data_IF_977850567041
#
_entry.id   IF_977850567041
#
_cell.length_a   1.000
_cell.length_b   1.000
_cell.length_c   1.000
_cell.angle_alpha   90.00
_cell.angle_beta   90.00
_cell.angle_gamma   90.00
#
_symmetry.space_group_name_H-M   'P 1'
#
loop_
_entity.id
_entity.type
_entity.pdbx_description
1 polymer ?
#
# COMPACT_ATOMS: atom_id res chain seq x y z
N UNK A 1 19.89 -11.57 48.52
CA UNK A 1 20.95 -10.21 48.71
C UNK A 1 20.20 -9.62 47.10
N UNK A 2 18.85 -9.63 46.69
CA UNK A 2 17.99 -8.41 47.51
C UNK A 2 18.23 -7.13 47.79
N UNK A 3 17.68 -6.46 46.73
CA UNK A 3 17.65 -5.03 46.52
C UNK A 3 17.74 -4.07 45.68
N UNK A 4 16.80 -3.57 44.29
CA UNK A 4 15.60 -2.60 44.97
C UNK A 4 14.81 -2.16 44.18
N UNK A 5 13.39 -2.20 45.02
CA UNK A 5 12.04 -2.17 44.94
C UNK A 5 12.16 -0.68 44.99
N UNK A 6 12.26 0.42 44.23
CA UNK A 6 10.84 1.41 44.00
C UNK A 6 10.33 2.11 43.36
N UNK A 7 9.08 1.71 42.08
CA UNK A 7 7.69 2.69 43.29
C UNK A 7 7.51 3.36 42.72
N UNK A 8 6.70 3.90 41.85
CA UNK A 8 6.09 5.34 41.26
C UNK A 8 4.74 4.49 41.64
N UNK A 9 3.87 5.21 43.01
CA UNK A 9 2.30 5.58 43.12
C UNK A 9 2.03 6.45 42.33
N UNK A 10 1.28 6.81 41.81
CA UNK A 10 0.14 7.60 41.21
C UNK A 10 -1.38 7.80 41.62
N UNK A 11 -1.99 7.66 42.84
CA UNK A 11 -2.70 7.67 43.38
C UNK A 11 -3.79 8.91 42.77
N UNK A 12 -5.24 8.76 41.75
CA UNK A 12 -5.70 9.61 41.40
C UNK A 12 -6.61 9.70 42.35
N UNK A 13 -6.71 11.27 43.24
CA UNK A 13 -7.52 12.32 44.13
C UNK A 13 -8.29 12.83 43.69
N UNK A 14 -9.74 12.48 43.70
CA UNK A 14 -10.96 13.10 43.38
C UNK A 14 -10.87 14.62 43.81
N UNK A 15 -11.15 15.59 43.29
CA UNK A 15 -11.86 17.11 43.77
C UNK A 15 -13.31 17.20 43.76
N UNK A 16 -13.78 17.85 44.15
CA UNK A 16 -15.54 17.92 44.75
C UNK A 16 -16.17 18.54 44.08
N UNK A 17 -17.58 17.93 43.56
CA UNK A 17 -18.72 18.65 42.92
C UNK A 17 -18.75 20.02 43.27
N UNK A 18 -19.17 21.17 42.45
CA UNK A 18 -20.11 21.90 42.75
C UNK A 18 -21.34 22.03 41.64
N UNK A 19 -22.67 21.88 42.05
CA UNK A 19 -23.78 22.66 41.26
C UNK A 19 -23.70 23.71 40.70
N UNK A 20 -24.18 24.26 38.94
CA UNK A 20 -24.49 25.54 38.51
C UNK A 20 -24.72 25.10 36.82
N UNK A 21 -25.79 25.26 36.61
CA UNK A 21 -26.87 25.30 35.25
C UNK A 21 -25.58 26.09 34.37
N UNK A 22 -26.22 25.25 32.70
CA UNK A 22 -26.80 26.29 32.03
C UNK A 22 -26.68 25.68 30.64
N UNK A 23 -27.45 25.62 29.66
CA UNK A 23 -27.59 25.82 28.30
C UNK A 23 -26.86 25.10 27.48
N UNK A 24 -27.01 24.46 26.55
CA UNK A 24 -27.75 23.76 25.33
C UNK A 24 -26.70 22.49 24.49
N UNK A 25 -27.07 21.80 24.06
CA UNK A 25 -28.28 20.98 23.17
C UNK A 25 -28.06 19.57 22.84
N UNK A 26 -28.63 18.64 22.78
CA UNK A 26 -28.62 17.51 21.97
C UNK A 26 -30.26 16.92 22.28
N UNK A 27 -30.95 17.01 21.40
CA UNK A 27 -32.27 16.36 20.90
C UNK A 27 -32.49 15.06 21.29
N UNK A 28 -32.65 14.49 22.48
CA UNK A 28 -32.95 13.37 22.91
C UNK A 28 -34.39 12.97 22.34
N UNK A 29 -35.04 12.84 21.65
CA UNK A 29 -36.77 12.27 21.59
C UNK A 29 -36.89 11.13 22.41
N UNK A 30 -37.99 11.82 23.62
CA UNK A 30 -38.42 10.47 24.42
C UNK A 30 -39.74 9.70 23.90
N UNK A 31 -39.24 8.50 23.29
CA UNK A 31 -40.53 7.84 23.08
C UNK A 31 -41.49 8.13 24.78
N UNK A 32 -42.54 8.12 24.82
CA UNK A 32 -43.72 8.52 25.69
C UNK A 32 -44.35 7.14 25.02
N UNK A 33 -44.37 5.80 26.34
CA UNK A 33 -45.61 4.84 26.04
C UNK A 33 -46.83 5.22 26.86
N UNK A 34 -47.57 5.76 26.04
CA UNK A 34 -49.19 5.38 26.32
C UNK A 34 -49.90 3.85 26.22
N UNK A 35 -50.17 3.24 27.35
CA UNK A 35 -50.35 2.25 27.54
C UNK A 35 -52.30 2.50 27.06
N UNK A 36 -52.52 1.47 26.16
CA UNK A 36 -54.13 0.96 26.13
C UNK A 36 -54.17 -0.07 25.43
N UNK A 37 -54.66 -0.83 25.48
CA UNK A 37 -55.73 -2.15 25.32
C UNK A 37 -54.88 -2.78 23.55
N UNK A 38 -54.52 -4.13 23.80
CA UNK A 38 -55.23 -5.29 22.76
C UNK A 38 -54.40 -5.51 21.92
N UNK A 39 -53.43 -6.77 21.89
CA UNK A 39 -53.18 -7.92 20.86
C UNK A 39 -52.87 -7.53 19.75
N UNK A 40 -51.70 -8.00 19.13
CA UNK A 40 -50.80 -8.63 17.81
C UNK A 40 -50.53 -7.76 17.30
N UNK A 41 -49.51 -7.39 17.20
CA UNK A 41 -48.71 -6.56 16.05
C UNK A 41 -47.30 -7.19 16.01
N UNK A 42 -46.91 -7.30 14.75
CA UNK A 42 -45.33 -7.87 14.51
C UNK A 42 -44.84 -6.52 14.12
N UNK A 43 -43.77 -6.27 15.07
CA UNK A 43 -43.08 -5.25 15.52
C UNK A 43 -41.90 -5.52 14.47
N UNK A 44 -41.91 -4.96 13.29
CA UNK A 44 -40.68 -5.09 11.67
C UNK A 44 -39.76 -3.85 12.38
N UNK A 45 -38.35 -4.47 12.82
CA UNK A 45 -37.24 -3.71 13.37
C UNK A 45 -37.31 -3.40 11.57
N UNK A 46 -36.87 -2.33 11.17
CA UNK A 46 -36.19 -2.12 10.27
C UNK A 46 -35.42 -1.55 10.51
N UNK A 47 -34.08 -2.07 10.73
CA UNK A 47 -32.45 -1.28 11.08
C UNK A 47 -32.10 -1.30 9.72
N UNK A 48 -32.15 -0.07 9.78
CA UNK A 48 -31.62 0.79 8.37
C UNK A 48 -29.94 0.94 8.76
N UNK A 49 -29.33 -0.29 8.57
CA UNK A 49 -27.86 -0.17 8.59
C UNK A 49 -27.50 0.41 7.23
N UNK A 50 -27.24 1.57 6.90
CA UNK A 50 -26.40 2.58 5.65
C UNK A 50 -24.83 1.82 5.75
N UNK A 51 -25.06 0.47 5.07
CA UNK A 51 -23.91 -0.07 4.63
C UNK A 51 -23.40 0.87 3.36
N UNK A 52 -23.11 1.88 3.37
CA UNK A 52 -22.31 2.91 2.13
C UNK A 52 -21.06 1.39 1.54
N UNK A 53 -21.62 0.52 0.54
CA UNK A 53 -20.87 -0.11 -0.15
C UNK A 53 -20.14 0.88 -1.22
N UNK A 54 -18.74 0.77 -1.00
CA UNK A 54 -17.92 1.16 -1.19
C UNK A 54 -17.77 0.83 -2.66
N UNK A 55 -17.39 1.43 -3.93
CA UNK A 55 -17.16 0.88 -4.89
C UNK A 55 -15.73 0.46 -5.44
N UNK A 56 -15.43 -0.10 -6.24
CA UNK A 56 -13.54 -0.20 -6.68
C UNK A 56 -13.13 1.17 -6.68
N UNK A 57 -13.78 2.04 -7.75
CA UNK A 57 -13.39 3.47 -7.81
C UNK A 57 -13.49 4.23 -6.09
N UNK A 58 -14.56 4.23 -5.51
CA UNK A 58 -14.25 5.00 -4.06
C UNK A 58 -13.16 4.23 -3.84
N UNK A 59 -12.74 2.78 -3.32
CA UNK A 59 -11.59 2.04 -2.63
C UNK A 59 -10.12 2.89 -3.40
N UNK A 60 -10.02 3.00 -4.97
CA UNK A 60 -8.80 3.45 -5.26
C UNK A 60 -8.37 5.10 -5.52
N UNK A 61 -9.41 6.00 -4.89
CA UNK A 61 -9.52 6.82 -4.88
C UNK A 61 -9.17 7.10 -3.47
N UNK A 62 -9.56 6.33 -2.28
CA UNK A 62 -9.17 6.37 -0.94
C UNK A 62 -7.28 6.33 -0.90
N UNK A 63 -7.26 4.79 -1.78
CA UNK A 63 -5.55 4.60 -1.93
C UNK A 63 -4.87 5.33 -2.77
N UNK A 64 -5.48 6.25 -3.62
CA UNK A 64 -4.31 7.22 -4.00
C UNK A 64 -4.12 8.55 -3.29
N UNK A 65 -5.28 9.09 -2.67
CA UNK A 65 -5.30 9.98 -1.85
C UNK A 65 -4.29 9.65 -0.66
N UNK A 66 -4.74 8.58 0.12
CA UNK A 66 -3.63 8.30 1.13
C UNK A 66 -1.83 8.27 0.60
N UNK A 67 -2.06 7.72 -0.36
CA UNK A 67 -0.40 7.49 -1.60
C UNK A 67 0.03 8.89 -1.74
N UNK A 68 -0.74 9.84 -1.67
CA UNK A 68 -0.34 10.83 -2.20
C UNK A 68 0.00 11.82 -0.60
N UNK A 69 -1.18 12.09 0.20
CA UNK A 69 -0.41 12.55 1.43
C UNK A 69 1.17 11.74 2.18
N UNK A 70 0.61 10.65 1.94
CA UNK A 70 2.24 9.75 2.60
C UNK A 70 3.44 10.28 1.92
N UNK A 71 3.14 10.60 0.40
CA UNK A 71 4.63 10.93 -0.76
C UNK A 71 5.21 12.22 0.16
N UNK A 72 4.09 13.25 0.64
CA UNK A 72 4.26 14.42 1.19
C UNK A 72 4.86 14.31 2.17
N UNK A 73 4.56 13.31 3.47
CA UNK A 73 4.97 12.97 4.69
C UNK A 73 6.60 12.91 4.43
N UNK A 74 6.64 12.14 3.81
CA UNK A 74 7.96 11.53 3.19
C UNK A 74 9.23 12.56 2.38
N UNK A 75 8.59 13.37 1.64
CA UNK A 75 9.62 14.40 1.43
C UNK A 75 9.67 15.80 2.31
N UNK A 76 8.89 15.75 3.08
CA UNK A 76 8.47 16.38 4.46
C UNK A 76 10.19 15.82 5.42
N UNK A 77 10.08 14.93 5.69
CA UNK A 77 11.18 14.07 6.09
C UNK A 77 12.63 14.13 5.42
N UNK A 78 12.56 14.19 4.13
CA UNK A 78 13.87 14.20 3.41
C UNK A 78 14.13 15.45 3.29
N UNK A 79 13.57 16.67 3.60
CA UNK A 79 13.87 17.73 3.34
C UNK A 79 14.89 18.07 4.92
N UNK A 80 14.20 17.58 6.02
CA UNK A 80 14.18 18.33 7.65
C UNK A 80 15.62 17.54 7.65
N UNK A 81 15.81 16.74 6.89
CA UNK A 81 16.77 15.41 7.39
C UNK A 81 16.15 14.18 8.11
N UNK A 82 17.16 13.19 8.70
CA UNK A 82 16.11 12.06 9.28
C UNK A 82 17.15 11.23 9.77
N UNK A 83 17.19 10.53 11.46
CA UNK A 83 18.11 8.80 11.18
C UNK A 83 17.50 7.70 10.10
N UNK A 84 18.59 7.34 10.13
CA UNK A 84 18.53 5.68 9.51
C UNK A 84 18.61 4.70 10.74
N UNK A 85 17.72 3.71 11.26
CA UNK A 85 17.91 2.85 12.42
C UNK A 85 18.33 1.54 11.12
N UNK A 86 18.60 0.59 11.52
CA UNK A 86 18.67 -1.07 10.92
C UNK A 86 18.14 -1.93 11.85
N UNK A 87 16.90 -2.84 10.91
CA UNK A 87 16.00 -3.59 11.37
C UNK A 87 17.01 -5.24 11.55
N UNK A 88 16.49 -5.81 12.78
CA UNK A 88 16.76 -7.18 12.78
C UNK A 88 17.04 -8.34 11.84
N UNK A 89 16.61 -7.94 10.30
CA UNK A 89 17.12 -8.51 9.48
C UNK A 89 17.90 -7.85 8.74
N UNK A 90 18.60 -6.33 9.13
CA UNK A 90 20.15 -6.08 8.33
C UNK A 90 19.16 -4.64 7.44
N UNK A 91 17.98 -4.76 7.05
CA UNK A 91 17.26 -3.46 6.18
C UNK A 91 16.87 -2.41 7.15
N UNK A 92 17.07 -0.99 5.95
CA UNK A 92 17.40 0.16 6.98
C UNK A 92 16.01 0.44 7.28
N UNK A 93 15.73 1.21 7.95
CA UNK A 93 13.93 1.95 8.60
C UNK A 93 14.45 3.07 9.07
N UNK A 94 13.40 4.11 8.58
CA UNK A 94 13.90 5.78 9.11
C UNK A 94 12.46 6.19 9.65
N UNK A 95 11.88 7.43 10.38
CA UNK A 95 11.49 8.01 10.86
C UNK A 95 10.02 8.22 9.55
N UNK A 96 10.60 8.30 8.25
CA UNK A 96 9.69 8.46 7.02
C UNK A 96 8.80 6.78 6.70
N UNK A 97 9.58 5.87 7.36
CA UNK A 97 8.17 4.67 6.99
C UNK A 97 7.47 4.73 8.00
N UNK A 98 7.97 4.62 9.01
CA UNK A 98 6.91 4.86 10.51
C UNK A 98 5.96 5.81 10.38
N UNK A 99 5.81 7.64 10.04
CA UNK A 99 5.17 8.70 9.71
C UNK A 99 4.11 8.05 8.78
N UNK A 100 4.57 7.61 7.56
CA UNK A 100 3.82 7.51 6.19
C UNK A 100 3.04 6.39 6.89
N UNK A 101 3.19 5.01 7.11
CA UNK A 101 2.70 3.62 7.59
C UNK A 101 1.38 4.43 8.28
N UNK A 102 1.79 5.24 9.82
CA UNK A 102 0.95 5.25 10.27
C UNK A 102 -0.29 6.21 9.97
N UNK A 103 -0.27 7.22 8.85
CA UNK A 103 -1.18 8.03 8.24
C UNK A 103 -2.12 7.15 7.71
N UNK A 104 -1.39 6.45 6.38
CA UNK A 104 -1.77 5.59 5.47
C UNK A 104 -2.93 4.39 6.05
N UNK A 105 -2.21 3.85 7.59
CA UNK A 105 -3.28 2.77 8.23
C UNK A 105 -4.42 3.53 8.98
N UNK A 106 -4.45 4.53 9.68
CA UNK A 106 -5.23 5.56 10.26
C UNK A 106 -5.98 5.94 9.23
N UNK A 107 -5.83 6.00 7.72
CA UNK A 107 -6.70 6.23 7.02
C UNK A 107 -7.62 5.14 6.73
N UNK A 108 -6.77 4.09 6.01
CA UNK A 108 -7.49 2.81 5.78
C UNK A 108 -8.41 2.37 6.88
N UNK A 109 -8.08 2.30 7.89
CA UNK A 109 -9.00 1.91 8.98
C UNK A 109 -10.02 2.60 9.32
N UNK A 110 -10.31 4.03 9.38
CA UNK A 110 -11.47 4.76 9.64
C UNK A 110 -12.36 4.68 8.42
N UNK A 111 -11.77 4.61 7.11
CA UNK A 111 -13.13 5.00 5.99
C UNK A 111 -13.41 3.31 6.17
N UNK A 112 -12.63 2.42 5.77
CA UNK A 112 -12.98 1.12 5.68
C UNK A 112 -12.50 0.03 6.41
N UNK A 113 -13.45 -0.23 7.83
CA UNK A 113 -13.31 -0.71 8.65
C UNK A 113 -12.59 -2.64 8.54
N UNK A 114 -13.66 -2.71 7.74
CA UNK A 114 -14.06 -4.14 7.16
C UNK A 114 -13.08 -4.69 6.37
N UNK A 115 -12.41 -4.23 5.14
CA UNK A 115 -11.14 -4.63 4.83
C UNK A 115 -9.69 -4.36 5.80
N UNK A 116 -9.31 -5.37 6.30
CA UNK A 116 -7.62 -5.67 7.26
C UNK A 116 -7.14 -5.21 6.14
N UNK A 117 -6.06 -4.47 7.09
CA UNK A 117 -4.94 -3.80 6.36
C UNK A 117 -3.49 -4.49 7.39
N UNK A 118 -2.71 -5.00 6.05
CA UNK A 118 -1.57 -5.76 6.30
C UNK A 118 -0.22 -4.99 5.64
N UNK A 119 0.59 -4.59 6.92
CA UNK A 119 1.88 -3.27 6.34
C UNK A 119 2.77 -3.81 6.62
N UNK A 120 3.91 -3.42 6.26
CA UNK A 120 5.12 -3.83 6.30
C UNK A 120 6.29 -3.95 8.05
N UNK A 121 5.22 -2.67 8.28
CA UNK A 121 6.10 -2.22 9.08
C UNK A 121 5.52 -2.80 10.32
N UNK A 122 3.78 -3.03 10.71
CA UNK A 122 3.23 -3.52 11.81
C UNK A 122 3.52 -5.23 11.72
N UNK A 123 4.04 -5.90 10.05
CA UNK A 123 4.15 -7.06 10.12
C UNK A 123 5.51 -7.45 11.04
N UNK A 124 6.85 -6.68 10.94
CA UNK A 124 8.22 -6.44 11.35
C UNK A 124 8.26 -6.49 12.50
N UNK A 125 7.12 -5.57 13.12
CA UNK A 125 7.05 -5.30 14.83
C UNK A 125 6.47 -7.03 15.36
N UNK A 126 5.64 -8.06 14.81
CA UNK A 126 5.36 -9.11 14.74
C UNK A 126 3.47 -9.44 14.57
N UNK A 127 3.23 -8.28 14.54
CA UNK A 127 1.43 -7.81 14.00
C UNK A 127 1.60 -8.90 12.78
N UNK A 128 0.61 -9.87 13.13
CA UNK A 128 0.17 -10.62 11.81
C UNK A 128 -1.35 -10.53 11.61
N UNK A 129 -1.38 -9.52 10.39
CA UNK A 129 -2.61 -9.12 10.02
C UNK A 129 -3.21 -10.77 9.12
N UNK A 130 -4.91 -10.67 9.49
CA UNK A 130 -5.76 -11.89 8.80
C UNK A 130 -5.38 -11.90 7.68
N UNK A 131 -5.33 -12.76 6.87
CA UNK A 131 -5.78 -12.79 5.11
C UNK A 131 -7.11 -12.80 5.10
N UNK A 132 -8.39 -12.39 4.94
CA UNK A 132 -9.44 -12.51 4.31
C UNK A 132 -9.61 -12.90 3.16
N UNK A 133 -10.64 -12.67 2.55
CA UNK A 133 -11.56 -12.65 1.18
C UNK A 133 -10.71 -11.37 0.33
N UNK A 134 -10.63 -10.27 1.36
CA UNK A 134 -10.23 -8.90 0.52
C UNK A 134 -9.80 -8.02 1.54
N UNK A 135 -8.22 -7.69 1.51
CA UNK A 135 -7.26 -6.79 2.35
C UNK A 135 -6.23 -6.27 1.28
N UNK A 136 -5.97 -5.03 2.37
CA UNK A 136 -5.01 -4.13 1.73
C UNK A 136 -3.85 -4.67 2.40
N UNK A 137 -2.79 -4.49 0.94
CA UNK A 137 -1.41 -4.55 1.17
C UNK A 137 -0.61 -2.87 1.43
N UNK A 138 0.15 -2.70 2.39
CA UNK A 138 0.87 -1.21 2.47
C UNK A 138 2.40 -1.52 2.21
N UNK A 139 2.94 -1.03 1.58
CA UNK A 139 4.47 -0.53 2.03
C UNK A 139 4.57 0.47 1.97
N UNK A 140 5.02 1.05 3.14
CA UNK A 140 4.98 2.59 3.27
C UNK A 140 6.08 3.52 2.84
N UNK A 141 7.23 3.25 2.20
CA UNK A 141 7.81 3.08 1.64
C UNK A 141 9.37 2.21 1.03
N UNK A 142 8.55 1.54 -0.24
CA UNK A 142 9.58 0.30 -0.74
C UNK A 142 10.80 1.41 -1.23
N UNK A 143 12.16 0.89 -1.04
CA UNK A 143 13.24 1.86 -1.20
C UNK A 143 13.94 2.23 -0.53
N UNK A 144 13.62 1.74 0.78
CA UNK A 144 14.22 2.08 2.19
C UNK A 144 15.95 2.67 1.93
N UNK A 145 16.72 1.66 1.00
CA UNK A 145 17.93 1.77 0.62
C UNK A 145 18.21 2.53 -0.17
N UNK A 146 17.44 3.34 -1.02
CA UNK A 146 17.88 4.51 -1.81
C UNK A 146 17.27 5.47 -1.32
N UNK A 147 16.27 6.01 -0.56
CA UNK A 147 15.57 7.20 0.49
C UNK A 147 17.05 7.45 1.34
N UNK A 148 17.47 6.13 2.00
CA UNK A 148 18.43 6.72 3.27
C UNK A 148 19.83 6.90 2.02
N UNK A 149 19.93 6.95 0.99
CA UNK A 149 21.33 6.88 0.39
C UNK A 149 21.16 7.91 -0.89
N UNK A 150 19.75 9.12 -0.31
CA UNK A 150 19.57 9.90 -0.92
C UNK A 150 19.29 9.98 -1.90
N UNK A 151 18.71 9.11 -2.86
CA UNK A 151 18.48 8.75 -4.26
C UNK A 151 17.12 8.92 -4.26
N UNK A 152 16.32 8.85 -5.35
CA UNK A 152 14.58 8.99 -6.08
C UNK A 152 14.19 8.21 -5.93
N UNK A 153 14.63 6.78 -5.79
CA UNK A 153 14.47 5.79 -6.56
C UNK A 153 13.42 5.48 -4.86
N UNK A 154 12.29 5.44 -4.76
CA UNK A 154 11.75 4.78 -3.56
C UNK A 154 9.97 5.31 -3.77
N UNK A 155 9.43 4.18 -3.31
CA UNK A 155 7.60 4.56 -3.31
C UNK A 155 6.90 4.52 -2.25
N UNK A 156 5.86 4.67 -2.57
CA UNK A 156 4.65 4.00 -1.18
C UNK A 156 3.36 3.80 -2.20
N UNK A 157 3.55 2.46 -1.63
CA UNK A 157 2.64 1.10 -2.45
C UNK A 157 1.23 0.97 -1.63
N UNK A 158 0.30 1.07 -2.38
CA UNK A 158 -1.42 0.71 -1.32
C UNK A 158 -1.75 -0.32 -2.50
N UNK A 159 -1.84 -1.53 -2.20
CA UNK A 159 -2.76 -2.28 -3.23
C UNK A 159 -3.51 -3.01 -2.22
N UNK A 160 -4.92 -3.41 -3.15
CA UNK A 160 -5.86 -3.88 -2.80
C UNK A 160 -6.06 -5.48 -3.32
N UNK A 161 -6.33 -6.55 -2.29
CA UNK A 161 -5.95 -7.91 -2.70
C UNK A 161 -7.58 -8.25 -2.55
N UNK A 162 -8.13 -9.16 -3.97
CA UNK A 162 -9.37 -9.81 -3.36
C UNK A 162 -9.37 -11.00 -3.56
N UNK A 163 -9.26 -12.43 -2.97
CA UNK A 163 -9.20 -13.87 -3.15
C UNK A 163 -8.05 -14.09 -4.06
N UNK A 164 -6.63 -13.64 -2.85
CA UNK A 164 -5.07 -13.88 -3.82
C UNK A 164 -4.90 -13.42 -4.85
N UNK A 165 -5.42 -12.42 -5.53
CA UNK A 165 -5.13 -11.28 -6.76
C UNK A 165 -5.18 -10.21 -6.11
N UNK A 166 -4.21 -9.23 -6.75
CA UNK A 166 -4.48 -7.37 -6.73
C UNK A 166 -5.41 -7.56 -7.55
N UNK A 167 -6.07 -6.40 -6.94
CA UNK A 167 -7.34 -6.22 -7.69
C UNK A 167 -7.53 -4.26 -8.52
N UNK A 168 -6.88 -3.46 -7.36
CA UNK A 168 -6.48 -2.23 -7.38
C UNK A 168 -5.45 -1.64 -7.00
N UNK A 169 -4.98 -0.63 -7.04
CA UNK A 169 -3.65 0.21 -6.53
C UNK A 169 -3.18 1.41 -6.48
N UNK A 170 -2.70 1.96 -5.55
CA UNK A 170 -2.10 3.14 -5.72
C UNK A 170 -0.39 3.13 -5.70
N UNK A 171 -0.09 3.73 -5.88
CA UNK A 171 1.61 3.82 -6.05
C UNK A 171 2.53 5.76 -6.02
N UNK A 172 2.57 5.92 -5.26
CA UNK A 172 3.42 7.54 -5.51
C UNK A 172 4.89 7.00 -5.72
N UNK A 173 5.57 8.01 -6.13
CA UNK A 173 6.70 8.09 -6.55
C UNK A 173 7.21 9.63 -6.10
N UNK A 174 7.75 9.68 -4.40
CA UNK A 174 7.97 11.06 -3.50
C UNK A 174 8.38 12.00 -4.58
N UNK A 175 9.43 11.65 -5.20
CA UNK A 175 11.07 12.11 -5.37
C UNK A 175 10.95 12.76 -6.54
N UNK A 176 9.87 12.15 -7.61
CA UNK A 176 9.20 12.63 -8.52
C UNK A 176 8.27 13.27 -8.65
N UNK A 177 7.17 13.50 -7.75
CA UNK A 177 5.98 14.42 -7.65
C UNK A 177 4.38 13.71 -8.44
N UNK A 178 4.99 12.08 -8.44
CA UNK A 178 4.34 11.70 -9.36
C UNK A 178 3.12 10.75 -8.54
N UNK A 179 1.93 10.08 -9.04
CA UNK A 179 1.23 9.52 -8.56
C UNK A 179 0.52 8.38 -9.27
N UNK A 180 0.45 7.03 -9.19
CA UNK A 180 -0.11 6.04 -10.03
C UNK A 180 -1.03 5.04 -9.57
N UNK A 181 -2.03 4.90 -10.45
CA UNK A 181 -3.79 4.34 -10.31
C UNK A 181 -3.73 3.27 -11.25
N UNK A 182 -4.15 2.07 -10.61
CA UNK A 182 -4.77 1.27 -11.79
C UNK A 182 -5.41 0.28 -10.85
N UNK A 183 -6.58 -1.11 -11.68
CA UNK A 183 -7.22 -1.70 -11.35
C UNK A 183 -7.95 -2.67 -12.32
N UNK A 184 -9.07 -3.36 -12.12
CA UNK A 184 -9.37 -4.39 -13.11
C UNK A 184 -10.82 -3.53 -13.59
N UNK A 185 -10.96 -3.38 -14.42
CA UNK A 185 -12.00 -2.44 -15.18
C UNK A 185 -11.73 -0.72 -14.64
N UNK A 186 -10.50 -0.49 -14.21
CA UNK A 186 -10.78 0.86 -14.25
C UNK A 186 -9.25 0.92 -14.73
N UNK A 187 -9.13 2.79 -14.94
CA UNK A 187 -7.98 2.51 -15.79
C UNK A 187 -6.84 3.14 -15.38
N UNK A 188 -5.35 2.91 -15.89
CA UNK A 188 -3.98 2.83 -15.60
C UNK A 188 -3.96 4.70 -16.03
N UNK A 189 -3.94 4.79 -15.08
CA UNK A 189 -3.57 6.82 -14.86
C UNK A 189 -1.86 7.15 -14.17
N UNK A 190 -1.10 8.07 -14.82
CA UNK A 190 -0.15 8.64 -14.26
C UNK A 190 -1.10 10.23 -13.59
N UNK A 191 -0.81 10.67 -12.71
CA UNK A 191 -1.15 12.25 -11.97
C UNK A 191 0.41 12.62 -11.47
N UNK A 192 0.61 13.67 -12.10
CA UNK A 192 1.76 14.68 -12.04
C UNK A 192 1.22 16.30 -11.87
N UNK A 193 2.35 17.02 -12.20
CA UNK A 193 2.53 18.46 -11.63
C UNK A 193 1.40 19.12 -13.12
N UNK A 194 1.41 18.84 -14.12
CA UNK A 194 1.23 18.65 -15.40
C UNK A 194 -0.22 18.29 -15.82
N UNK A 195 -1.01 17.50 -14.79
CA UNK A 195 -2.48 16.87 -14.80
C UNK A 195 -2.34 15.08 -14.77
N UNK A 196 -3.55 15.20 -15.52
CA UNK A 196 -3.50 13.36 -15.43
C UNK A 196 -3.72 12.96 -16.44
N UNK A 197 -2.87 12.10 -16.68
CA UNK A 197 -2.55 10.93 -18.05
C UNK A 197 -2.56 9.76 -18.31
N UNK A 198 -3.80 9.00 -18.86
CA UNK A 198 -3.56 7.89 -19.33
C UNK A 198 -2.27 7.24 -19.74
N UNK A 199 -1.96 6.03 -18.95
CA UNK A 199 -0.77 5.03 -19.48
C UNK A 199 -0.55 3.78 -20.12
N UNK A 200 0.60 3.30 -20.98
CA UNK A 200 -0.22 1.71 -21.50
C UNK A 200 1.19 1.50 -21.69
N UNK A 201 1.49 0.20 -21.06
CA UNK A 201 2.82 -0.71 -21.89
C UNK A 201 2.63 -0.50 -23.23
N UNK A 202 3.85 -0.73 -24.05
CA UNK A 202 4.23 -0.67 -25.54
C UNK A 202 4.49 -2.37 -26.14
N UNK A 203 4.45 -2.88 -27.40
CA UNK A 203 5.17 -3.35 -27.54
C UNK A 203 6.66 -3.44 -27.98
N UNK A 204 6.78 -4.54 -28.06
CA UNK A 204 8.55 -4.28 -27.83
C UNK A 204 8.80 -3.95 -29.12
N UNK A 205 9.95 -2.99 -29.45
CA UNK A 205 10.23 -2.78 -30.79
C UNK A 205 11.31 -3.66 -31.49
N UNK A 206 11.34 -3.75 -32.68
CA UNK A 206 12.00 -4.61 -33.65
C UNK A 206 13.20 -4.82 -33.54
N UNK A 207 13.77 -3.75 -32.75
CA UNK A 207 15.72 -3.89 -32.02
C UNK A 207 15.48 -4.45 -30.79
N UNK A 208 15.01 -5.13 -30.36
CA UNK A 208 15.00 -5.82 -29.28
C UNK A 208 14.07 -5.16 -27.59
N UNK A 209 14.33 -5.86 -26.83
CA UNK A 209 13.65 -5.35 -25.26
C UNK A 209 14.77 -5.04 -25.02
N UNK A 210 13.85 -3.25 -24.17
CA UNK A 210 14.50 -2.30 -22.82
C UNK A 210 14.07 -3.19 -22.06
N UNK A 211 15.32 -3.39 -21.11
CA UNK A 211 15.15 -4.70 -19.96
C UNK A 211 15.59 -3.48 -18.76
N UNK A 212 14.46 -3.13 -17.67
CA UNK A 212 15.13 -2.83 -16.34
C UNK A 212 15.58 -4.29 -15.30
N UNK A 213 16.70 -3.80 -14.58
CA UNK A 213 16.73 -4.85 -13.64
C UNK A 213 16.87 -3.67 -12.00
N UNK A 214 17.14 -4.41 -10.91
CA UNK A 214 17.50 -4.28 -9.64
C UNK A 214 18.67 -3.48 -10.09
N UNK A 215 19.02 -2.32 -9.21
CA UNK A 215 20.54 -1.48 -9.06
C UNK A 215 21.30 -2.66 -7.83
N UNK A 216 20.74 -3.10 -6.88
CA UNK A 216 21.63 -4.07 -5.97
C UNK A 216 22.05 -5.87 -6.56
N UNK A 217 20.83 -5.65 -7.99
CA UNK A 217 21.38 -7.57 -8.35
C UNK A 217 21.68 -7.34 -10.21
N UNK A 218 22.68 -5.78 -10.12
CA UNK A 218 23.17 -5.41 -11.70
C UNK A 218 23.78 -6.51 -12.51
N UNK A 219 24.26 -7.10 -11.67
CA UNK A 219 25.62 -8.15 -11.76
C UNK A 219 25.36 -10.03 -11.96
N UNK A 220 23.98 -9.70 -11.42
CA UNK A 220 23.43 -10.67 -11.33
C UNK A 220 23.25 -12.17 -12.69
N UNK A 221 24.90 -13.40 -12.32
CA UNK A 221 24.67 -14.02 -13.60
C UNK A 221 23.11 -14.60 -13.61
N UNK A 222 21.95 -14.87 -12.66
CA UNK A 222 20.59 -14.98 -12.79
C UNK A 222 19.78 -14.33 -14.37
N UNK A 223 20.44 -13.01 -14.07
CA UNK A 223 19.87 -12.27 -14.99
C UNK A 223 20.16 -12.69 -16.84
N UNK A 224 21.23 -12.79 -16.78
CA UNK A 224 21.99 -13.23 -18.34
C UNK A 224 21.47 -14.68 -18.56
N UNK A 225 20.83 -15.38 -17.37
CA UNK A 225 20.62 -16.83 -17.98
C UNK A 225 19.23 -16.78 -17.90
N UNK A 226 18.05 -15.72 -17.61
CA UNK A 226 17.31 -16.14 -17.45
C UNK A 226 16.37 -14.99 -19.48
N UNK A 227 17.59 -14.74 -19.60
CA UNK A 227 17.01 -13.50 -20.82
C UNK A 227 17.48 -14.12 -21.90
N UNK A 228 18.22 -15.53 -21.66
CA UNK A 228 18.86 -16.14 -22.68
C UNK A 228 19.24 -15.71 -24.01
N UNK A 229 18.71 -15.81 -25.28
CA UNK A 229 18.58 -15.74 -26.83
C UNK A 229 17.73 -14.09 -26.65
N UNK A 230 17.00 -13.72 -25.89
CA UNK A 230 15.73 -12.94 -26.22
C UNK A 230 16.94 -11.55 -27.42
N UNK A 231 16.59 -11.15 -28.34
CA UNK A 231 16.63 -10.27 -28.56
C UNK A 231 16.62 -8.73 -27.60
N UNK A 232 17.94 -8.25 -27.22
CA UNK A 232 18.22 -7.24 -25.96
C UNK A 232 18.43 -6.06 -26.89
N UNK A 233 17.76 -4.84 -26.99
CA UNK A 233 18.43 -3.66 -26.96
C UNK A 233 19.17 -3.02 -26.04
N UNK A 234 18.74 -3.21 -24.58
CA UNK A 234 19.53 -2.27 -23.90
C UNK A 234 19.37 -2.86 -22.17
N UNK A 235 19.93 -2.86 -21.25
CA UNK A 235 19.73 -2.97 -20.08
C UNK A 235 19.38 -1.95 -19.15
N UNK A 236 18.77 -1.44 -18.18
CA UNK A 236 19.03 -0.40 -17.38
C UNK A 236 18.90 -1.32 -15.77
N UNK A 237 19.46 -0.06 -14.86
CA UNK A 237 19.23 -0.37 -13.49
C UNK A 237 18.48 0.50 -12.38
N UNK A 238 17.59 0.57 -11.90
CA UNK A 238 16.83 1.35 -11.29
C UNK A 238 16.49 0.96 -9.90
N UNK A 239 16.20 1.45 -8.40
CA UNK A 239 15.75 0.89 -7.46
C UNK A 239 14.32 0.74 -7.39
N UNK A 240 13.79 0.30 -6.38
CA UNK A 240 12.15 0.13 -5.81
C UNK A 240 10.99 -0.31 -6.87
N UNK A 241 10.02 0.20 -6.85
CA UNK A 241 8.67 -0.67 -7.53
C UNK A 241 9.19 0.79 -8.63
N UNK A 242 9.83 2.04 -8.74
CA UNK A 242 9.84 2.41 -10.16
C UNK A 242 10.17 1.92 -11.35
N UNK A 243 10.45 0.39 -11.76
CA UNK A 243 10.44 -0.40 -12.23
C UNK A 243 8.78 -0.40 -12.98
N UNK A 244 8.51 -0.92 -12.07
CA UNK A 244 6.80 -1.13 -12.72
C UNK A 244 6.06 0.19 -13.56
N UNK A 245 6.36 1.33 -12.79
CA UNK A 245 5.87 2.27 -13.33
C UNK A 245 6.45 2.66 -14.49
N UNK A 246 7.54 2.31 -15.03
CA UNK A 246 8.43 2.37 -16.44
C UNK A 246 8.03 1.51 -17.41
N UNK A 247 7.90 0.40 -16.54
CA UNK A 247 7.00 -0.87 -17.60
C UNK A 247 5.50 -0.13 -17.69
N UNK A 248 5.10 0.03 -16.69
CA UNK A 248 3.07 0.79 -17.24
C UNK A 248 3.21 1.56 -17.99
N UNK A 249 4.23 2.80 -17.98
CA UNK A 249 3.90 3.25 -19.11
C UNK A 249 4.98 3.26 -21.05
N UNK A 250 5.08 2.09 -20.68
CA UNK A 250 6.04 2.08 -22.14
C UNK A 250 7.09 2.43 -22.25
N UNK A 251 7.91 2.93 -21.16
CA UNK A 251 9.09 3.13 -21.29
C UNK A 251 10.10 2.05 -21.13
N UNK A 252 10.19 1.00 -20.91
CA UNK A 252 10.46 -0.34 -21.23
C UNK A 252 9.56 -1.47 -21.19
N UNK A 253 10.45 -2.71 -21.38
CA UNK A 253 9.49 -3.73 -21.43
C UNK A 253 9.75 -4.87 -21.22
N UNK A 254 10.43 -4.77 -20.29
CA UNK A 254 10.68 -6.09 -19.20
C UNK A 254 11.43 -5.55 -17.93
N UNK A 255 11.32 -6.29 -16.53
CA UNK A 255 11.80 -6.24 -15.60
C UNK A 255 11.39 -7.61 -15.01
N UNK A 256 12.56 -8.50 -14.61
CA UNK A 256 12.45 -9.72 -14.36
C UNK A 256 12.90 -9.26 -12.66
N UNK A 257 12.33 -9.44 -11.66
CA UNK A 257 13.44 -9.86 -10.34
C UNK A 257 13.87 -11.10 -9.72
N UNK A 258 14.59 -11.62 -9.73
CA UNK A 258 14.79 -12.02 -9.18
C UNK A 258 15.78 -12.64 -8.03
N UNK A 259 15.68 -11.38 -7.05
CA UNK A 259 15.91 -11.27 -5.46
C UNK A 259 14.93 -11.00 -4.96
N UNK A 260 14.91 -11.68 -4.13
CA UNK A 260 13.64 -11.31 -3.07
C UNK A 260 12.66 -9.87 -2.36
N UNK A 261 11.17 -10.17 -2.47
CA UNK A 261 10.56 -9.02 -2.69
C UNK A 261 9.52 -9.46 -1.04
N UNK A 262 8.76 -8.98 -0.68
CA UNK A 262 7.39 -9.16 -0.18
C UNK A 262 6.38 -8.65 -0.99
N UNK A 263 4.68 -9.32 -0.63
CA UNK A 263 3.65 -8.89 -0.96
C UNK A 263 3.06 -7.42 -1.28
N UNK A 264 3.77 -6.66 -0.39
CA UNK A 264 3.65 -5.15 -0.47
C UNK A 264 4.20 -4.71 -1.47
N UNK A 265 5.45 -4.65 -1.78
CA UNK A 265 6.02 -4.48 -3.18
C UNK A 265 5.23 -4.58 -4.27
N UNK A 266 4.67 -5.65 -4.13
CA UNK A 266 4.17 -6.01 -5.39
C UNK A 266 2.87 -6.03 -5.83
N UNK A 267 1.81 -6.01 -5.00
CA UNK A 267 0.09 -5.85 -4.84
C UNK A 267 -0.26 -4.52 -5.60
N UNK A 268 0.03 -3.33 -5.27
CA UNK A 268 -0.39 -1.92 -5.96
C UNK A 268 0.32 -1.73 -7.50
N UNK A 269 1.71 -2.31 -7.56
CA UNK A 269 2.30 -2.00 -8.93
C UNK A 269 1.98 -3.02 -9.81
N UNK A 270 1.44 -4.20 -9.47
CA UNK A 270 0.79 -5.18 -10.15
C UNK A 270 -0.40 -4.72 -10.75
N UNK A 271 -1.35 -4.42 -10.03
CA UNK A 271 -2.73 -3.48 -10.35
C UNK A 271 -2.78 -2.41 -11.55
N UNK A 272 -1.77 -1.75 -11.03
CA UNK A 272 -1.21 -0.72 -12.10
C UNK A 272 -0.96 -1.25 -13.43
N UNK A 273 0.08 -2.27 -13.90
CA UNK A 273 1.01 -3.18 -14.69
C UNK A 273 -0.23 -3.68 -15.54
N UNK A 274 -1.10 -4.30 -15.10
CA UNK A 274 -1.93 -5.23 -15.40
C UNK A 274 -3.21 -4.41 -16.11
N UNK A 275 -4.08 -2.96 -15.48
CA UNK A 275 -4.80 -1.68 -15.70
C UNK A 275 -3.85 -1.44 -17.31
N UNK A 276 -2.61 -1.19 -17.07
CA UNK A 276 -1.93 -0.50 -18.63
C UNK A 276 -1.53 -1.44 -19.74
N UNK A 277 -1.91 -2.39 -19.58
CA UNK A 277 -2.39 -3.89 -20.14
C UNK A 277 -0.63 -4.47 -20.52
N UNK A 278 0.29 -4.63 -19.39
CA UNK A 278 1.05 -5.31 -18.92
C UNK A 278 0.56 -6.79 -18.38
N UNK A 279 1.58 -7.65 -17.55
CA UNK A 279 1.23 -9.20 -16.93
C UNK A 279 2.81 -8.93 -15.91
N UNK A 280 2.60 -9.54 -14.81
CA UNK A 280 3.19 -9.79 -13.82
C UNK A 280 2.76 -11.72 -13.65
N UNK A 281 4.02 -12.28 -13.64
CA UNK A 281 3.75 -13.48 -13.59
C UNK A 281 5.30 -14.34 -12.74
N UNK A 282 4.60 -15.34 -12.90
CA UNK A 282 6.16 -16.14 -12.14
C UNK A 282 7.32 -16.50 -13.34
N UNK A 283 8.19 -16.98 -12.95
CA UNK A 283 9.43 -17.10 -13.95
C UNK A 283 8.57 -18.05 -14.92
N UNK A 284 7.92 -19.13 -14.59
CA UNK A 284 7.33 -20.56 -15.49
C UNK A 284 5.47 -20.13 -16.39
N UNK A 285 5.43 -18.64 -16.43
CA UNK A 285 4.24 -18.16 -16.35
C UNK A 285 3.45 -18.20 -15.50
N UNK A 286 2.92 -18.99 -14.69
CA UNK A 286 1.98 -18.60 -13.74
C UNK A 286 1.69 -17.61 -13.13
N UNK A 287 0.60 -17.32 -12.86
CA UNK A 287 -0.09 -15.44 -11.95
C UNK A 287 1.20 -16.18 -10.68
N UNK A 288 1.10 -14.51 -10.65
CA UNK A 288 1.93 -14.03 -9.31
C UNK A 288 0.61 -13.99 -8.32
N UNK A 289 0.39 -14.88 -7.37
CA UNK A 289 -0.87 -15.32 -6.06
C UNK A 289 -0.27 -14.20 -4.59
N UNK A 290 -1.10 -14.03 -3.59
CA UNK A 290 -1.27 -13.05 -2.66
C UNK A 290 -1.92 -14.17 -1.65
N UNK A 291 -1.19 -13.90 -0.28
CA UNK A 291 -2.08 -14.43 0.91
C UNK A 291 -0.80 -15.39 0.89
N UNK A 292 0.25 -15.26 1.10
CA UNK A 292 1.69 -16.26 1.41
C UNK A 292 1.66 -16.29 2.52
N UNK A 293 2.18 -17.38 3.60
CA UNK A 293 2.13 -17.52 5.01
C UNK A 293 3.45 -16.62 5.59
N UNK A 294 4.48 -16.44 4.68
CA UNK A 294 5.46 -15.34 4.91
C UNK A 294 5.67 -13.77 4.37
N UNK A 295 4.81 -13.98 3.47
CA UNK A 295 4.31 -12.43 2.68
C UNK A 295 5.81 -12.86 1.80
N UNK A 296 6.67 -13.32 1.66
CA UNK A 296 7.52 -13.45 0.10
C UNK A 296 6.94 -13.76 -1.05
N UNK A 297 7.67 -12.69 -1.77
CA UNK A 297 7.26 -13.57 -3.40
C UNK A 297 8.34 -14.66 -3.70
N UNK A 298 8.23 -15.38 -4.98
CA UNK A 298 9.19 -15.92 -5.53
C UNK A 298 9.77 -15.27 -6.86
N UNK A 299 10.80 -15.50 -7.46
CA UNK A 299 11.02 -14.57 -8.46
C UNK A 299 9.88 -14.36 -9.53
N UNK A 300 9.61 -13.55 -10.32
CA UNK A 300 8.76 -13.33 -11.18
C UNK A 300 9.42 -12.20 -12.75
N UNK A 301 8.43 -12.20 -13.41
CA UNK A 301 8.49 -10.93 -14.31
C UNK A 301 7.72 -9.93 -14.63
N UNK A 302 8.06 -8.47 -15.02
CA UNK A 302 7.23 -7.95 -15.01
C UNK A 302 7.35 -7.07 -16.20
N UNK A 303 6.14 -7.07 -17.62
CA UNK A 303 6.08 -6.97 -18.71
C UNK A 303 5.04 -6.51 -19.20
N UNK A 304 5.72 -5.41 -19.91
CA UNK A 304 4.31 -4.81 -21.20
C UNK A 304 3.87 -5.51 -21.95
N UNK A 305 2.99 -5.04 -22.97
CA UNK A 305 2.33 -6.31 -24.25
C UNK A 305 3.22 -6.86 -24.46
N UNK A 306 3.57 -8.25 -24.31
CA UNK A 306 4.51 -8.89 -25.20
C UNK A 306 3.43 -9.79 -26.00
#
# INVERSE_FOLDING_TARGET
MDTLKQLFSAVWVRPPCPLGNSAMGSSLFFAQNQSDGGMTGQHSWRMVLSMTSHTDADLLALAARLAEEAADIIRTIRVRGFETLTKTDASPVTEADHAAEAHILKGLRAAVPEIPVIAEEEVASGLRGAVSPAYWLVDPLDGTREFAAGRDDFTVNIGLVRNGRAVLGAMALPAYYQLYTGGIGLPAERKDRDGIHRIKTRTPPAEGLSVLASRHYADDPRLTAYLGERRIASVGNIGSAVKFARVAEGAVDFYPRLGPTMEWDTAAPQAIVEAAGGHITLLDGSPLLYGKTDWKNPPFVCTGTL
#
